data_IF_573644696610
#
_entry.id   IF_573644696610
#
_cell.length_a   1.000
_cell.length_b   1.000
_cell.length_c   1.000
_cell.angle_alpha   90.00
_cell.angle_beta   90.00
_cell.angle_gamma   90.00
#
_symmetry.space_group_name_H-M   'P 1'
#
loop_
_entity.id
_entity.type
_entity.pdbx_description
1 polymer ?
#
# COMPACT_ATOMS: atom_id res chain seq x y z
N UNK A 1 10.82 24.14 -12.61
CA UNK A 1 9.73 23.80 -12.54
C UNK A 1 8.80 24.64 -11.37
N UNK A 2 7.71 25.25 -11.44
CA UNK A 2 6.93 25.53 -10.57
C UNK A 2 5.70 25.19 -11.34
N UNK A 3 5.16 24.72 -9.98
CA UNK A 3 3.07 24.55 -10.01
C UNK A 3 2.62 25.61 -10.10
N UNK A 4 1.66 26.30 -11.14
CA UNK A 4 1.11 27.09 -10.75
C UNK A 4 -0.46 26.80 -10.43
N UNK A 5 -0.78 26.98 -9.45
CA UNK A 5 -2.13 26.31 -9.13
C UNK A 5 -3.22 27.41 -9.75
N UNK A 6 -2.94 28.87 -9.56
CA UNK A 6 -3.85 29.76 -10.31
C UNK A 6 -4.18 29.58 -11.94
N UNK A 7 -2.95 29.89 -11.93
CA UNK A 7 -3.16 29.43 -13.94
C UNK A 7 -3.85 28.50 -14.13
N UNK A 8 -3.52 27.12 -13.49
CA UNK A 8 -4.00 25.74 -13.67
C UNK A 8 -5.94 26.01 -13.64
N UNK A 9 -6.34 26.41 -12.30
CA UNK A 9 -7.63 26.60 -12.14
C UNK A 9 -8.21 27.79 -13.37
N UNK A 10 -7.28 28.59 -13.87
CA UNK A 10 -8.09 29.38 -14.77
C UNK A 10 -8.19 28.79 -16.09
N UNK A 11 -7.32 27.88 -16.20
CA UNK A 11 -7.58 27.24 -17.69
C UNK A 11 -8.47 25.96 -17.35
N UNK A 12 -9.29 25.51 -16.69
CA UNK A 12 -10.27 24.63 -16.17
C UNK A 12 -11.78 24.89 -17.00
N UNK A 13 -12.02 24.51 -17.54
CA UNK A 13 -13.34 24.89 -18.67
C UNK A 13 -14.52 24.07 -17.10
N UNK A 14 -15.06 24.90 -16.37
CA UNK A 14 -15.89 24.40 -15.06
C UNK A 14 -17.16 23.73 -15.47
N UNK A 15 -18.20 24.15 -16.45
CA UNK A 15 -19.29 23.43 -16.77
C UNK A 15 -18.61 21.87 -17.21
N UNK A 16 -17.63 21.31 -17.76
CA UNK A 16 -17.47 20.12 -18.18
C UNK A 16 -16.61 19.68 -16.51
N UNK A 17 -16.75 19.82 -15.94
CA UNK A 17 -15.99 19.38 -14.38
C UNK A 17 -16.80 19.71 -13.53
N UNK A 18 -18.28 20.01 -13.86
CA UNK A 18 -19.30 20.11 -12.72
C UNK A 18 -19.70 18.87 -12.17
N UNK A 19 -20.51 17.98 -13.63
CA UNK A 19 -21.01 17.06 -13.34
C UNK A 19 -20.16 15.58 -13.02
N UNK A 20 -18.62 15.33 -13.44
CA UNK A 20 -17.70 14.37 -13.18
C UNK A 20 -17.31 14.32 -11.91
N UNK A 21 -17.42 15.76 -11.05
CA UNK A 21 -16.70 15.93 -9.87
C UNK A 21 -18.08 15.36 -8.49
N UNK A 22 -19.31 16.18 -9.41
CA UNK A 22 -20.58 15.93 -8.21
C UNK A 22 -21.12 14.59 -8.43
N UNK A 23 -20.77 13.89 -9.82
CA UNK A 23 -20.41 12.05 -9.81
C UNK A 23 -20.02 11.72 -8.34
N UNK A 24 -18.13 11.75 -8.57
CA UNK A 24 -17.26 11.60 -7.59
C UNK A 24 -17.87 11.50 -6.07
N UNK A 25 -17.96 12.84 -6.45
CA UNK A 25 -18.25 13.25 -4.68
C UNK A 25 -19.34 12.52 -4.10
N UNK A 26 -20.73 12.62 -4.59
CA UNK A 26 -21.58 11.61 -3.91
C UNK A 26 -21.53 10.15 -4.12
N UNK A 27 -20.18 9.40 -5.09
CA UNK A 27 -19.97 7.82 -4.76
C UNK A 27 -19.09 7.85 -3.46
N UNK A 28 -18.57 8.86 -3.33
CA UNK A 28 -17.28 8.60 -2.08
C UNK A 28 -17.98 9.25 -0.62
N UNK A 29 -19.05 9.98 -0.76
CA UNK A 29 -19.96 10.07 0.38
C UNK A 29 -20.77 9.01 0.56
N UNK A 30 -21.31 8.49 -0.58
CA UNK A 30 -22.32 6.97 -0.54
C UNK A 30 -21.44 5.58 0.42
N UNK A 31 -20.38 5.69 -0.02
CA UNK A 31 -19.67 4.52 0.73
C UNK A 31 -19.31 4.81 1.60
N UNK A 32 -18.92 6.25 1.83
CA UNK A 32 -18.01 6.42 3.51
C UNK A 32 -19.54 6.25 4.39
N UNK A 33 -20.42 6.40 4.10
CA UNK A 33 -21.67 6.36 4.82
C UNK A 33 -22.47 4.92 4.81
N UNK A 34 -22.32 4.51 4.17
CA UNK A 34 -22.48 2.65 4.12
C UNK A 34 -21.64 1.97 4.78
N UNK A 35 -20.32 2.55 4.77
CA UNK A 35 -19.19 1.61 5.46
C UNK A 35 -19.48 2.02 7.50
N UNK A 36 -19.58 3.22 7.23
CA UNK A 36 -20.37 3.87 8.98
C UNK A 36 -21.69 3.49 9.53
N UNK A 37 -22.33 2.67 8.41
CA UNK A 37 -23.84 1.87 9.17
C UNK A 37 -23.50 0.56 9.14
N UNK A 38 -22.77 -0.21 8.27
CA UNK A 38 -22.33 -1.59 8.47
C UNK A 38 -20.81 -1.97 9.06
N UNK A 39 -20.53 -1.28 10.42
CA UNK A 39 -19.51 -1.60 11.08
C UNK A 39 -19.11 -3.21 11.43
N UNK A 40 -19.38 -3.90 11.21
CA UNK A 40 -19.34 -5.64 11.17
C UNK A 40 -18.85 -5.60 9.69
N UNK A 41 -18.82 -5.38 8.59
CA UNK A 41 -17.59 -5.60 7.53
C UNK A 41 -16.77 -4.83 6.99
N UNK A 42 -17.25 -3.29 7.63
CA UNK A 42 -16.32 -2.45 6.89
C UNK A 42 -14.98 -2.47 7.23
N UNK A 43 -14.18 -3.62 8.54
CA UNK A 43 -12.86 -4.04 8.45
C UNK A 43 -12.41 -4.88 7.69
N UNK A 44 -13.82 -5.72 6.96
CA UNK A 44 -13.54 -6.94 5.88
C UNK A 44 -13.08 -5.94 4.97
N UNK A 45 -14.17 -4.86 4.47
CA UNK A 45 -13.33 -3.86 3.36
C UNK A 45 -12.15 -3.27 3.33
N UNK A 46 -12.08 -2.68 4.44
CA UNK A 46 -10.24 -1.70 4.64
C UNK A 46 -9.14 -3.05 4.39
N UNK A 47 -9.66 -4.28 4.93
CA UNK A 47 -8.37 -5.10 4.77
C UNK A 47 -7.76 -5.55 3.74
N UNK A 48 -9.29 -5.88 3.00
CA UNK A 48 -9.07 -6.02 1.05
C UNK A 48 -8.23 -4.59 0.36
N UNK A 49 -8.85 -3.16 1.03
CA UNK A 49 -8.58 -2.20 0.21
C UNK A 49 -7.28 -2.12 0.53
N UNK A 50 -6.82 -2.20 1.59
CA UNK A 50 -5.09 -2.31 1.67
C UNK A 50 -4.69 -2.95 0.70
N UNK A 51 -4.56 -4.26 0.33
CA UNK A 51 -3.85 -5.32 -0.07
C UNK A 51 -4.18 -5.57 -1.36
N UNK A 52 -5.39 -4.89 -1.69
CA UNK A 52 -5.37 -4.50 -3.54
C UNK A 52 -4.95 -3.42 -4.19
N UNK A 53 -5.07 -2.03 -2.77
CA UNK A 53 -3.92 -1.03 -3.64
C UNK A 53 -2.71 -1.09 -3.25
N UNK A 54 -2.07 -1.91 -2.61
CA UNK A 54 -1.12 -2.44 -2.41
C UNK A 54 -0.32 -2.86 -3.73
N UNK A 55 -0.89 -4.16 -4.49
CA UNK A 55 -0.78 -4.96 -5.82
C UNK A 55 -0.92 -4.04 -6.63
N UNK A 56 -1.72 -3.26 -6.82
CA UNK A 56 -2.20 -2.17 -7.99
C UNK A 56 -1.18 -1.29 -8.18
N UNK A 57 -0.73 -0.50 -6.78
CA UNK A 57 0.67 0.13 -6.61
C UNK A 57 1.64 -0.29 -7.30
N UNK A 58 2.40 -1.21 -6.15
CA UNK A 58 3.32 -1.97 -6.95
C UNK A 58 2.66 -2.20 -8.78
N UNK A 59 1.99 -2.82 -9.19
CA UNK A 59 1.98 -2.82 -10.51
C UNK A 59 1.96 -1.39 -11.51
N UNK A 60 1.78 -0.39 -10.48
CA UNK A 60 2.03 1.32 -11.58
C UNK A 60 3.15 1.44 -11.45
N UNK A 61 3.98 0.77 -10.89
CA UNK A 61 5.63 1.11 -11.06
C UNK A 61 6.36 0.18 -11.35
N UNK A 62 5.89 -0.82 -12.11
CA UNK A 62 6.28 -1.76 -13.21
C UNK A 62 6.63 -3.30 -12.43
N UNK A 63 6.82 -3.39 -10.58
CA UNK A 63 6.98 -4.35 -10.13
C UNK A 63 4.88 -5.63 -9.94
N UNK A 64 5.21 -6.70 -10.30
CA UNK A 64 4.08 -7.76 -10.42
C UNK A 64 4.40 -8.67 -8.83
N UNK A 65 3.26 -8.03 -8.56
CA UNK A 65 2.81 -8.63 -6.33
C UNK A 65 1.95 -9.41 -6.48
N UNK A 66 1.54 -10.87 -6.44
CA UNK A 66 0.27 -12.28 -6.36
C UNK A 66 -0.16 -11.30 -5.42
N UNK A 67 -1.66 -11.53 -5.55
CA UNK A 67 -2.65 -10.97 -3.85
C UNK A 67 -1.90 -12.30 -2.95
N UNK A 68 -2.22 -13.46 -3.58
CA UNK A 68 -1.71 -14.89 -2.59
C UNK A 68 -0.89 -14.42 -1.66
N UNK A 69 0.46 -14.06 -2.56
CA UNK A 69 1.85 -14.13 -2.05
C UNK A 69 1.74 -12.79 -1.04
N UNK A 70 1.19 -11.73 -1.68
CA UNK A 70 1.12 -10.73 -0.63
C UNK A 70 0.62 -10.85 0.91
N UNK A 71 -0.43 -12.02 0.99
CA UNK A 71 -1.80 -12.46 2.26
C UNK A 71 -1.11 -13.65 2.61
N UNK A 72 -0.02 -14.21 2.07
CA UNK A 72 0.57 -14.93 3.06
C UNK A 72 1.75 -14.37 3.86
N UNK A 73 2.55 -13.56 3.17
CA UNK A 73 3.61 -12.98 3.60
C UNK A 73 3.07 -12.19 5.11
N UNK A 74 1.38 -11.45 4.71
CA UNK A 74 1.46 -10.42 5.68
C UNK A 74 0.46 -11.46 7.04
N UNK A 75 0.40 -12.69 6.60
CA UNK A 75 0.34 -13.13 7.83
C UNK A 75 0.99 -14.46 8.47
N UNK A 76 2.52 -14.16 8.13
CA UNK A 76 3.46 -15.62 8.23
C UNK A 76 3.72 -16.21 8.19
N UNK A 77 2.55 -16.64 6.81
CA UNK A 77 2.50 -18.39 7.29
C UNK A 77 2.83 -18.79 5.26
N UNK A 78 3.76 -17.89 4.75
CA UNK A 78 4.53 -18.23 2.96
C UNK A 78 5.31 -18.98 4.27
N UNK A 79 5.85 -19.89 2.67
CA UNK A 79 6.55 -21.25 2.58
C UNK A 79 7.74 -20.89 1.92
N UNK A 80 7.91 -19.73 1.13
CA UNK A 80 9.00 -19.53 0.27
C UNK A 80 9.68 -18.32 0.50
N UNK A 81 11.03 -18.05 0.66
CA UNK A 81 11.88 -16.89 1.12
C UNK A 81 11.45 -15.90 0.09
N UNK A 82 10.71 -14.44 1.06
CA UNK A 82 10.38 -13.52 0.19
C UNK A 82 10.92 -12.87 -0.82
N UNK A 83 10.43 -12.79 -2.52
CA UNK A 83 11.20 -11.83 -2.68
C UNK A 83 11.34 -10.26 -3.05
N UNK A 84 12.25 -9.66 -3.58
CA UNK A 84 12.37 -8.27 -3.28
C UNK A 84 11.02 -7.27 -3.47
N UNK A 85 10.75 -7.98 -4.33
CA UNK A 85 9.05 -7.53 -4.69
C UNK A 85 7.90 -7.15 -3.79
N UNK A 86 7.96 -8.63 -2.92
CA UNK A 86 7.27 -9.13 -2.23
C UNK A 86 7.61 -8.30 -0.90
N UNK A 87 8.85 -8.09 -0.96
CA UNK A 87 9.56 -7.68 0.62
C UNK A 87 9.08 -6.09 0.59
N UNK A 88 9.01 -5.07 -0.86
CA UNK A 88 8.84 -3.91 -0.79
C UNK A 88 7.49 -3.76 -0.75
N UNK A 89 6.74 -4.65 -1.53
CA UNK A 89 5.08 -4.54 -1.91
C UNK A 89 4.40 -4.51 0.04
N UNK A 90 5.05 -5.49 1.20
CA UNK A 90 4.87 -5.47 2.46
C UNK A 90 5.72 -4.08 3.18
N UNK A 91 6.28 -3.47 2.45
CA UNK A 91 6.33 -2.31 3.35
C UNK A 91 5.46 -1.34 2.87
N UNK A 92 5.36 -1.43 1.58
CA UNK A 92 4.00 -0.12 0.97
C UNK A 92 2.92 -0.33 1.85
N UNK A 93 2.43 -1.90 2.08
CA UNK A 93 1.02 -2.44 3.16
C UNK A 93 1.35 -1.64 4.10
N UNK A 94 2.21 -1.45 5.07
CA UNK A 94 2.45 -1.35 6.19
C UNK A 94 2.62 0.23 6.37
N UNK A 95 3.15 0.85 5.12
CA UNK A 95 2.93 2.17 5.12
C UNK A 95 1.34 2.63 4.86
N UNK A 96 0.68 2.10 3.77
CA UNK A 96 -0.77 2.26 3.74
C UNK A 96 -1.36 2.51 4.82
N UNK A 97 -1.79 1.01 5.85
CA UNK A 97 -1.93 0.95 6.84
C UNK A 97 -1.74 1.98 8.13
N UNK A 98 -0.44 2.81 8.13
CA UNK A 98 0.12 3.60 9.01
C UNK A 98 -0.23 4.50 9.07
N UNK A 99 -0.70 5.01 7.40
CA UNK A 99 -1.12 6.34 7.10
C UNK A 99 -3.06 6.31 7.46
N UNK A 100 -3.16 5.19 7.37
CA UNK A 100 -5.28 5.04 7.79
C UNK A 100 -4.92 4.93 9.26
N UNK A 101 -4.34 4.85 10.17
CA UNK A 101 -4.13 4.86 11.60
C UNK A 101 -3.91 6.49 11.97
N UNK A 102 -3.19 7.03 11.59
CA UNK A 102 -2.19 8.31 11.98
C UNK A 102 -3.96 9.34 11.50
N UNK A 103 -3.96 10.49 12.45
CA UNK A 103 -4.84 11.56 12.34
C UNK A 103 -4.08 11.98 10.44
N UNK A 104 -4.88 12.56 9.57
CA UNK A 104 -5.01 12.62 8.59
C UNK A 104 -3.82 14.11 8.31
N UNK A 105 -4.27 15.27 8.84
CA UNK A 105 -3.63 16.35 8.92
C UNK A 105 -1.61 16.08 9.38
N UNK A 106 -1.66 15.61 10.35
CA UNK A 106 -0.30 14.66 11.01
C UNK A 106 0.56 14.63 9.50
N UNK A 107 -0.13 13.68 8.41
CA UNK A 107 0.49 12.81 7.15
C UNK A 107 0.65 14.06 6.80
N UNK A 108 -0.32 15.33 5.97
CA UNK A 108 0.01 16.36 5.07
C UNK A 108 1.05 17.72 5.61
N UNK A 109 1.93 16.78 6.28
CA UNK A 109 2.87 18.09 6.85
C UNK A 109 4.24 17.80 6.04
N UNK A 110 5.26 18.52 6.24
CA UNK A 110 6.64 18.26 5.50
C UNK A 110 7.10 17.21 6.65
N UNK A 111 6.94 17.29 7.73
CA UNK A 111 7.62 16.37 9.20
C UNK A 111 6.96 15.01 8.90
N UNK A 112 5.49 14.84 8.71
CA UNK A 112 4.85 13.55 8.26
C UNK A 112 5.22 13.21 7.48
N UNK A 113 5.41 13.62 6.11
CA UNK A 113 5.83 12.73 4.54
C UNK A 113 7.84 12.54 4.87
N UNK A 114 8.00 13.19 5.48
CA UNK A 114 9.39 12.56 6.09
C UNK A 114 9.96 11.75 7.00
N UNK A 115 8.86 11.82 7.99
CA UNK A 115 8.61 10.76 9.45
C UNK A 115 8.19 9.38 8.69
N UNK A 116 6.72 9.42 7.41
CA UNK A 116 6.47 8.48 6.36
C UNK A 116 7.42 7.37 5.62
N UNK A 117 8.58 7.80 5.42
CA UNK A 117 9.50 7.82 4.89
C UNK A 117 10.73 7.04 5.43
N UNK A 118 10.51 7.24 6.64
CA UNK A 118 11.69 6.77 7.61
C UNK A 118 12.95 8.40 7.66
N UNK A 119 12.79 9.03 7.47
CA UNK A 119 13.56 10.13 7.34
C UNK A 119 13.27 11.09 8.54
N UNK A 120 14.44 11.43 9.48
CA UNK A 120 14.19 12.67 10.03
C UNK A 120 14.06 13.69 9.35
N UNK A 121 13.28 14.76 10.12
CA UNK A 121 13.76 16.03 9.75
C UNK A 121 14.42 16.60 10.03
N UNK A 122 15.13 16.55 10.86
CA UNK A 122 15.74 17.67 11.48
C UNK A 122 17.47 16.50 11.30
N UNK A 123 18.41 16.94 10.02
CA UNK A 123 19.12 16.44 9.49
C UNK A 123 19.85 17.90 9.17
N UNK A 124 19.24 18.91 9.19
CA UNK A 124 20.15 19.77 8.43
C UNK A 124 19.87 20.98 9.35
N UNK A 125 19.92 21.31 11.16
CA UNK A 125 20.61 21.99 11.73
C UNK A 125 21.82 21.56 13.12
N UNK A 126 23.24 22.19 12.78
CA UNK A 126 24.64 22.06 13.49
C UNK A 126 25.66 20.86 12.98
N UNK A 127 25.89 21.58 12.14
CA UNK A 127 27.63 21.81 12.12
C UNK A 127 28.33 22.57 12.95
N UNK A 128 28.35 21.56 13.87
CA UNK A 128 29.57 21.48 15.22
C UNK A 128 28.89 20.67 16.58
N UNK A 129 29.69 19.60 16.57
CA UNK A 129 30.05 19.07 17.53
C UNK A 129 30.55 17.20 17.42
N UNK A 130 31.52 16.71 17.13
CA UNK A 130 31.74 15.64 17.60
C UNK A 130 32.28 15.50 18.89
N UNK A 131 31.90 14.41 19.90
CA UNK A 131 32.02 14.19 21.06
C UNK A 131 31.87 12.99 21.55
N UNK A 132 32.81 12.04 21.20
CA UNK A 132 32.85 10.78 21.34
C UNK A 132 32.24 10.32 23.13
N UNK A 133 31.74 9.45 22.84
CA UNK A 133 32.03 8.50 24.33
C UNK A 133 31.65 6.79 23.65
N UNK A 134 32.89 5.87 23.93
CA UNK A 134 32.77 4.96 23.89
C UNK A 134 33.14 4.44 25.08
N UNK A 135 32.52 3.34 25.64
CA UNK A 135 32.93 2.11 26.91
C UNK A 135 31.75 1.56 27.60
N UNK A 136 31.61 0.15 27.05
CA UNK A 136 32.21 -0.99 28.29
C UNK A 136 31.79 -0.97 29.60
N UNK A 137 30.83 -2.16 29.74
CA UNK A 137 31.53 -3.60 30.33
C UNK A 137 30.11 -4.54 30.74
N UNK A 138 29.81 -5.07 30.15
CA UNK A 138 30.04 -6.57 30.86
C UNK A 138 29.25 -7.20 31.63
N UNK A 139 28.83 -8.75 31.53
CA UNK A 139 28.26 -9.98 32.19
C UNK A 139 26.86 -10.14 32.42
N UNK A 140 26.38 -11.14 32.28
CA UNK A 140 26.63 -12.60 32.36
C UNK A 140 25.37 -13.76 32.04
N UNK A 141 26.01 -14.71 31.36
CA UNK A 141 24.68 -15.92 31.29
C UNK A 141 25.07 -16.85 32.19
N UNK A 142 24.36 -17.58 32.33
CA UNK A 142 24.15 -18.93 32.61
C UNK A 142 23.65 -19.71 31.26
N UNK A 143 24.14 -20.92 30.73
CA UNK A 143 23.59 -22.42 29.34
C UNK A 143 22.89 -22.53 29.60
N UNK A 144 21.83 -23.49 28.36
CA UNK A 144 21.93 -24.82 28.07
C UNK A 144 21.81 -24.97 26.80
N UNK A 145 22.77 -25.91 26.27
CA UNK A 145 23.21 -26.66 25.49
C UNK A 145 21.47 -26.62 24.06
N UNK A 146 21.47 -26.60 23.03
CA UNK A 146 22.60 -27.72 21.76
C UNK A 146 22.04 -27.30 20.32
N UNK A 147 23.53 -26.27 19.61
CA UNK A 147 23.18 -26.14 18.42
C UNK A 147 24.84 -26.20 17.67
N UNK A 148 25.54 -26.23 18.28
CA UNK A 148 27.52 -25.50 17.94
C UNK A 148 27.75 -26.06 16.88
N UNK A 149 27.32 -26.58 15.85
CA UNK A 149 27.54 -27.24 14.28
C UNK A 149 27.07 -26.23 13.65
N UNK A 150 25.64 -26.19 13.98
CA UNK A 150 24.67 -25.15 12.95
C UNK A 150 25.10 -24.14 12.81
N UNK A 151 25.62 -23.27 13.24
CA UNK A 151 26.19 -21.66 13.70
C UNK A 151 27.21 -21.48 12.51
N UNK A 152 28.10 -22.53 13.22
CA UNK A 152 29.57 -22.10 12.50
C UNK A 152 29.51 -22.21 10.81
N UNK A 153 29.00 -23.49 10.69
CA UNK A 153 28.22 -23.74 8.79
C UNK A 153 27.81 -22.20 8.48
N UNK A 154 26.71 -21.30 9.23
CA UNK A 154 25.99 -20.43 8.79
C UNK A 154 27.28 -18.79 8.96
N UNK A 155 28.07 -19.14 10.30
CA UNK A 155 28.81 -17.54 10.01
C UNK A 155 30.20 -17.73 9.00
N UNK A 156 30.02 -18.87 9.00
CA UNK A 156 31.50 -19.29 7.87
C UNK A 156 30.67 -19.15 5.96
N UNK A 157 29.50 -19.19 6.14
CA UNK A 157 28.21 -18.74 4.84
C UNK A 157 28.31 -17.73 4.83
N UNK A 158 27.90 -16.81 5.83
CA UNK A 158 27.52 -15.36 5.88
C UNK A 158 29.17 -14.42 5.75
N UNK A 159 30.30 -15.20 6.23
CA UNK A 159 31.59 -14.60 5.70
C UNK A 159 32.35 -14.96 4.60
N UNK A 160 31.35 -15.90 3.72
CA UNK A 160 31.75 -16.11 1.97
C UNK A 160 30.81 -14.90 1.22
N UNK A 161 29.64 -14.64 2.05
CA UNK A 161 28.96 -14.25 1.20
C UNK A 161 29.16 -12.30 1.63
N UNK A 162 29.46 -12.16 2.23
CA UNK A 162 30.39 -10.78 2.52
C UNK A 162 31.81 -11.00 1.41
N UNK A 163 32.43 -11.98 1.52
CA UNK A 163 33.52 -11.79 0.47
C UNK A 163 33.36 -11.68 -0.69
N UNK A 164 32.31 -13.00 -0.89
CA UNK A 164 31.89 -12.45 -2.22
C UNK A 164 31.05 -11.20 -2.83
N UNK A 165 30.35 -10.28 -2.34
CA UNK A 165 30.13 -9.05 -2.40
C UNK A 165 31.36 -8.12 -2.13
N UNK A 166 32.47 -8.21 -1.57
CA UNK A 166 33.62 -7.24 -1.34
C UNK A 166 34.49 -7.74 -2.90
N UNK A 167 34.38 -8.83 -3.11
CA UNK A 167 35.31 -8.96 -4.49
C UNK A 167 34.44 -8.75 -5.58
N UNK A 168 32.97 -8.56 -5.57
CA UNK A 168 32.24 -8.23 -6.52
C UNK A 168 32.35 -6.60 -6.90
N UNK A 169 32.13 -6.21 -5.51
CA UNK A 169 32.76 -4.77 -5.42
C UNK A 169 34.20 -3.79 -6.19
N UNK A 170 35.03 -4.93 -5.69
CA UNK A 170 36.66 -4.90 -6.58
C UNK A 170 36.34 -4.86 -7.67
N UNK A 171 35.84 -6.08 -8.45
CA UNK A 171 35.78 -6.26 -9.65
C UNK A 171 34.76 -4.83 -10.22
N UNK A 172 34.04 -4.52 -9.60
CA UNK A 172 33.31 -3.30 -10.11
C UNK A 172 34.13 -2.30 -10.35
N UNK A 173 35.12 -1.86 -9.33
CA UNK A 173 35.84 -0.61 -9.27
C UNK A 173 36.92 -0.94 -10.05
N UNK A 174 37.66 -1.80 -10.62
CA UNK A 174 38.24 -2.26 -11.51
C UNK A 174 38.04 -2.31 -13.36
N UNK A 175 36.61 -2.04 -12.98
CA UNK A 175 35.95 -1.53 -14.73
C UNK A 175 35.29 -2.41 -15.42
N UNK A 176 35.21 -4.13 -14.47
CA UNK A 176 34.52 -5.36 -14.94
C UNK A 176 33.37 -5.19 -14.83
N UNK A 177 32.61 -4.99 -16.01
CA UNK A 177 31.46 -4.81 -15.76
C UNK A 177 30.49 -6.13 -16.73
N UNK A 178 29.76 -7.21 -15.65
CA UNK A 178 28.91 -8.01 -16.57
C UNK A 178 27.61 -7.20 -16.40
N UNK A 179 26.89 -7.56 -17.88
CA UNK A 179 25.56 -6.87 -18.45
C UNK A 179 24.48 -6.84 -17.14
N UNK A 180 24.57 -7.12 -15.79
CA UNK A 180 23.35 -7.31 -15.79
C UNK A 180 21.84 -6.69 -15.90
N UNK A 181 21.27 -7.10 -16.27
CA UNK A 181 19.54 -6.78 -17.09
C UNK A 181 19.06 -5.63 -15.74
N UNK A 182 19.39 -4.41 -15.87
CA UNK A 182 19.15 -3.25 -14.96
C UNK A 182 17.50 -3.07 -15.45
N UNK A 183 16.59 -3.00 -14.93
CA UNK A 183 15.18 -3.00 -15.23
C UNK A 183 15.53 -1.74 -15.78
N UNK A 184 14.44 -1.45 -17.37
CA UNK A 184 14.56 -0.28 -17.93
C UNK A 184 13.92 1.09 -17.38
N UNK A 185 13.46 1.25 -16.19
CA UNK A 185 12.63 1.91 -15.13
C UNK A 185 13.93 2.55 -14.49
N UNK A 186 14.78 2.40 -13.88
CA UNK A 186 15.69 2.68 -13.27
C UNK A 186 16.89 3.06 -14.05
N UNK A 187 16.73 2.87 -15.58
CA UNK A 187 17.74 3.62 -16.40
C UNK A 187 17.03 5.03 -16.95
N UNK A 188 15.65 5.08 -17.14
CA UNK A 188 14.79 6.28 -17.15
C UNK A 188 15.29 7.07 -16.16
N UNK A 189 15.33 6.88 -14.86
CA UNK A 189 15.27 7.49 -13.75
C UNK A 189 16.80 7.83 -13.56
N UNK A 190 17.82 7.10 -13.89
CA UNK A 190 19.28 7.06 -13.72
C UNK A 190 19.86 8.39 -15.03
N UNK A 191 19.42 7.78 -15.73
CA UNK A 191 19.67 8.81 -17.12
C UNK A 191 19.22 10.44 -16.84
N UNK A 192 17.85 10.73 -16.39
CA UNK A 192 18.08 12.02 -15.47
C UNK A 192 18.78 12.55 -14.70
N UNK A 193 19.77 12.01 -14.07
CA UNK A 193 20.52 12.52 -13.20
C UNK A 193 22.05 13.23 -13.86
N UNK A 194 22.37 13.89 -14.37
CA UNK A 194 22.58 15.14 -14.49
C UNK A 194 22.15 16.25 -15.37
N UNK A 195 21.21 17.17 -14.89
CA UNK A 195 20.91 18.47 -15.71
C UNK A 195 20.79 19.81 -14.18
N UNK A 196 22.07 20.21 -14.86
CA UNK A 196 22.32 21.43 -13.89
C UNK A 196 21.16 22.20 -13.46
N UNK A 197 19.66 21.88 -14.27
CA UNK A 197 18.50 22.87 -14.05
C UNK A 197 17.59 21.90 -12.90
N UNK A 198 17.58 21.14 -12.88
CA UNK A 198 16.40 20.72 -11.49
C UNK A 198 17.05 21.21 -10.55
N UNK A 199 15.81 21.80 -10.17
CA UNK A 199 14.98 22.03 -8.43
C UNK A 199 15.67 21.24 -7.36
N UNK A 200 16.39 21.11 -6.40
CA UNK A 200 16.92 20.53 -5.92
C UNK A 200 15.64 19.59 -5.08
N UNK A 201 15.65 18.19 -4.45
CA UNK A 201 14.59 17.24 -3.88
C UNK A 201 13.91 18.51 -2.90
N UNK A 202 14.55 18.96 -1.88
CA UNK A 202 13.67 19.96 -0.85
C UNK A 202 13.00 20.93 -1.12
N UNK A 203 13.21 21.38 -2.54
CA UNK A 203 12.71 22.45 -3.16
C UNK A 203 11.09 22.04 -3.82
N UNK A 204 11.60 20.99 -4.15
CA UNK A 204 10.07 20.01 -5.14
C UNK A 204 9.41 19.67 -3.84
N UNK A 205 9.28 19.44 -2.92
CA UNK A 205 8.42 18.85 -1.43
C UNK A 205 8.18 20.03 -1.38
N UNK A 206 8.87 21.19 -1.05
CA UNK A 206 8.03 22.63 -0.40
C UNK A 206 7.30 23.26 -1.47
N UNK A 207 7.68 23.06 -3.22
CA UNK A 207 7.20 23.54 -3.98
C UNK A 207 5.31 22.63 -3.78
N UNK A 208 5.22 21.59 -4.08
CA UNK A 208 4.00 20.53 -3.76
C UNK A 208 3.17 20.82 -2.12
N UNK A 209 4.00 21.10 -0.97
CA UNK A 209 3.66 21.81 -0.11
C UNK A 209 2.61 23.21 0.15
N UNK A 210 3.53 23.96 -0.98
CA UNK A 210 3.05 25.03 -1.42
C UNK A 210 1.61 25.26 -2.64
N UNK A 211 1.53 23.98 -2.87
CA UNK A 211 0.57 23.96 -3.81
C UNK A 211 -0.86 23.62 -3.00
N UNK A 212 -0.65 22.57 -1.39
CA UNK A 212 -1.16 21.93 -0.74
C UNK A 212 -1.90 22.81 0.15
N UNK A 213 -0.98 24.33 0.75
CA UNK A 213 -1.35 25.25 1.26
C UNK A 213 -1.79 26.32 0.76
N UNK A 214 -1.67 26.76 -0.95
CA UNK A 214 -2.75 27.88 -2.00
C UNK A 214 -3.85 27.25 -2.17
N UNK A 215 -4.05 25.51 -2.03
CA UNK A 215 -5.83 24.81 -2.21
C UNK A 215 -6.36 25.08 -0.53
N UNK A 216 -5.80 25.31 0.35
CA UNK A 216 -6.78 25.19 1.44
C UNK A 216 -7.45 26.86 1.39
N UNK A 217 -7.12 28.13 1.57
CA UNK A 217 -8.35 29.00 1.53
C UNK A 217 -8.71 29.32 0.57
N UNK A 218 -8.79 28.36 -0.56
CA UNK A 218 -9.89 28.67 -1.84
C UNK A 218 -10.87 27.76 -2.02
N UNK A 219 -11.37 26.59 -0.63
CA UNK A 219 -12.65 26.43 -0.98
C UNK A 219 -13.29 25.26 -1.50
N UNK A 220 -12.03 25.26 -1.94
CA UNK A 220 -12.08 24.22 -3.29
C UNK A 220 -13.14 22.30 -3.13
N UNK A 221 -13.59 21.85 -3.82
CA UNK A 221 -14.31 20.37 -2.95
C UNK A 221 -13.00 19.67 -3.00
N UNK A 222 -13.52 18.95 -1.90
CA UNK A 222 -12.05 18.31 -1.56
C UNK A 222 -11.42 17.16 -2.62
N UNK A 223 -13.03 16.96 -3.44
CA UNK A 223 -12.53 15.82 -4.32
C UNK A 223 -11.09 16.21 -5.36
N UNK A 224 -11.41 17.57 -5.87
CA UNK A 224 -10.65 18.23 -6.47
C UNK A 224 -10.04 18.87 -6.63
N UNK A 225 -9.72 19.15 -4.68
CA UNK A 225 -8.62 19.25 -4.05
C UNK A 225 -7.43 17.91 -3.67
N UNK A 226 -8.15 16.48 -3.86
CA UNK A 226 -7.29 15.49 -4.19
C UNK A 226 -6.51 15.46 -5.29
N UNK A 227 -7.70 15.59 -6.19
CA UNK A 227 -6.95 15.26 -7.75
C UNK A 227 -6.17 16.15 -8.13
N UNK A 228 -5.90 17.53 -7.80
CA UNK A 228 -4.87 18.53 -7.81
C UNK A 228 -3.61 18.35 -7.15
N UNK A 229 -3.76 17.69 -5.69
CA UNK A 229 -2.47 17.17 -4.85
C UNK A 229 -1.66 15.70 -5.82
N UNK A 230 -2.46 15.02 -6.17
CA UNK A 230 -1.95 14.06 -7.01
C UNK A 230 -1.27 14.55 -8.55
N UNK A 231 -1.75 15.31 -9.14
CA UNK A 231 -1.58 15.89 -10.33
C UNK A 231 -0.03 16.64 -10.40
N UNK A 232 -0.09 17.26 -9.06
CA UNK A 232 1.13 18.04 -8.90
C UNK A 232 2.01 16.86 -8.33
N UNK A 233 1.73 16.02 -7.84
CA UNK A 233 2.57 15.06 -7.68
C UNK A 233 3.04 14.45 -8.24
N UNK A 234 2.41 14.29 -9.63
CA UNK A 234 3.15 13.31 -10.56
C UNK A 234 3.89 14.51 -11.33
N UNK A 235 3.51 15.84 -11.61
CA UNK A 235 4.40 16.55 -11.64
C UNK A 235 5.86 17.31 -11.43
N UNK A 236 5.89 17.53 -9.92
CA UNK A 236 6.88 17.82 -9.47
C UNK A 236 7.22 16.58 -9.08
N UNK A 237 7.26 15.77 -8.96
CA UNK A 237 8.27 14.37 -8.19
C UNK A 237 8.42 14.58 -7.29
N UNK A 238 7.98 14.91 -5.92
CA UNK A 238 8.68 15.84 -4.81
C UNK A 238 9.78 14.77 -4.00
N UNK A 239 9.57 13.14 -4.17
CA UNK A 239 10.54 12.15 -3.69
C UNK A 239 10.75 11.07 -5.02
N UNK A 240 11.89 11.27 -5.39
CA UNK A 240 11.77 10.24 -6.60
C UNK A 240 11.83 8.84 -6.19
N UNK A 241 12.36 8.88 -5.01
CA UNK A 241 12.02 6.92 -4.27
C UNK A 241 10.99 6.41 -3.99
N UNK A 242 9.83 7.63 -3.86
CA UNK A 242 8.16 7.30 -3.26
C UNK A 242 7.44 7.77 -4.10
N UNK A 243 6.88 7.02 -5.61
CA UNK A 243 6.26 7.91 -6.82
C UNK A 243 4.80 7.34 -6.10
N UNK A 244 4.44 6.00 -5.22
CA UNK A 244 3.41 5.82 -4.63
C UNK A 244 2.71 6.58 -3.71
N UNK A 245 3.61 7.51 -3.27
CA UNK A 245 3.22 8.09 -1.89
C UNK A 245 2.27 9.54 -2.47
N UNK A 246 2.36 9.72 -3.80
CA UNK A 246 1.03 10.87 -4.23
C UNK A 246 -0.08 10.08 -4.03
N UNK A 247 -0.44 9.12 -4.77
CA UNK A 247 -1.78 8.20 -4.39
C UNK A 247 -2.16 7.91 -3.44
N UNK A 248 -1.20 7.86 -2.36
CA UNK A 248 -1.53 7.69 -0.29
C UNK A 248 -1.59 8.85 -0.06
N UNK A 249 -0.72 9.95 -0.41
CA UNK A 249 -1.33 11.25 0.07
C UNK A 249 -2.61 12.10 -0.10
N UNK A 250 -2.66 12.05 -1.53
CA UNK A 250 -4.43 12.13 -2.09
C UNK A 250 -5.06 11.37 -1.58
N UNK A 251 -5.32 9.99 -1.01
CA UNK A 251 -6.02 9.35 -0.29
C UNK A 251 -6.17 9.36 1.50
N UNK A 252 -5.05 10.55 1.57
CA UNK A 252 -5.24 10.64 2.84
C UNK A 252 -6.03 11.44 3.36
N UNK A 253 -5.66 13.15 2.28
CA UNK A 253 -6.33 14.00 2.05
C UNK A 253 -7.91 13.99 2.22
N UNK A 254 -8.55 12.79 0.87
CA UNK A 254 -10.07 12.21 1.02
C UNK A 254 -10.14 12.11 2.63
N UNK A 255 -9.76 11.08 2.99
CA UNK A 255 -9.96 10.70 4.06
C UNK A 255 -9.96 11.52 5.14
N UNK A 256 -9.46 12.69 5.52
CA UNK A 256 -9.52 13.66 6.34
C UNK A 256 -10.60 14.69 5.69
N UNK A 257 -11.09 14.75 4.57
CA UNK A 257 -12.45 15.39 4.29
C UNK A 257 -13.90 14.41 4.09
N UNK A 258 -13.36 13.57 3.52
CA UNK A 258 -15.15 13.04 2.71
C UNK A 258 -15.05 11.40 3.48
N UNK A 259 -14.12 10.41 3.04
CA UNK A 259 -13.92 9.26 3.56
C UNK A 259 -13.41 8.60 4.60
N UNK A 260 -13.85 9.44 6.10
CA UNK A 260 -13.41 9.26 7.54
C UNK A 260 -13.19 7.93 7.89
N UNK A 261 -14.11 6.69 7.03
CA UNK A 261 -14.67 5.51 7.62
C UNK A 261 -13.31 4.72 6.73
N UNK A 262 -12.13 5.18 5.79
CA UNK A 262 -11.12 4.18 4.67
C UNK A 262 -10.95 5.16 4.04
N UNK A 263 -9.70 4.51 3.80
CA UNK A 263 -8.75 4.77 2.47
C UNK A 263 -8.93 4.58 1.52
N UNK A 264 -9.52 5.50 0.34
CA UNK A 264 -9.60 5.62 -0.85
C UNK A 264 -8.61 4.15 -1.38
N UNK A 265 -8.95 3.51 -2.56
CA UNK A 265 -8.01 2.26 -3.44
C UNK A 265 -7.75 3.41 -4.82
N UNK A 266 -7.06 4.31 -4.54
CA UNK A 266 -6.37 5.11 -5.91
C UNK A 266 -6.37 4.66 -6.66
N UNK A 267 -4.49 3.87 -6.09
CA UNK A 267 -4.14 2.98 -7.14
C UNK A 267 -4.70 1.92 -8.17
N UNK A 268 -5.53 1.09 -7.53
CA UNK A 268 -6.66 0.09 -7.94
C UNK A 268 -7.18 0.32 -8.94
N UNK A 269 -7.75 1.50 -8.47
CA UNK A 269 -8.75 2.24 -9.56
C UNK A 269 -8.15 2.87 -10.80
N UNK A 270 -6.62 3.43 -10.72
CA UNK A 270 -6.42 4.51 -11.93
C UNK A 270 -5.68 3.24 -12.64
N UNK A 271 -4.95 2.04 -11.98
CA UNK A 271 -4.79 1.01 -13.09
C UNK A 271 -6.24 0.50 -13.75
N UNK A 272 -7.23 0.47 -13.27
CA UNK A 272 -8.46 -0.12 -13.85
C UNK A 272 -9.04 0.89 -14.94
N UNK A 273 -8.98 2.42 -14.82
CA UNK A 273 -9.19 3.15 -15.28
C UNK A 273 -8.37 3.38 -16.89
N UNK A 274 -9.50 3.89 -17.49
CA UNK A 274 -8.37 3.88 -19.41
C UNK A 274 -7.22 4.90 -19.36
N UNK A 275 -7.53 5.95 -18.53
CA UNK A 275 -7.10 7.24 -18.54
C UNK A 275 -5.22 6.68 -18.05
N UNK A 276 -4.53 7.49 -18.77
CA UNK A 276 -2.85 7.19 -18.40
C UNK A 276 -2.44 8.87 -18.53
N UNK A 277 -1.92 8.99 -16.91
CA UNK A 277 -1.44 10.26 -17.27
C UNK A 277 -0.45 10.75 -17.91
N UNK A 278 -0.40 11.81 -18.46
CA UNK A 278 1.02 12.12 -19.32
C UNK A 278 1.20 13.88 -18.92
N UNK A 279 2.67 13.70 -18.54
CA UNK A 279 3.14 15.63 -18.26
C UNK A 279 2.34 16.40 -19.43
N UNK A 280 2.26 16.15 -20.46
CA UNK A 280 2.13 16.98 -21.59
C UNK A 280 0.22 17.49 -21.84
N UNK A 281 -0.28 16.47 -21.53
CA UNK A 281 -1.55 16.59 -21.48
C UNK A 281 -2.22 18.01 -21.06
N UNK A 282 -3.17 18.31 -21.63
CA UNK A 282 -3.75 19.85 -21.00
C UNK A 282 -4.24 19.48 -19.48
N UNK A 283 -4.36 20.99 -18.70
CA UNK A 283 -4.51 20.64 -16.96
C UNK A 283 -5.98 20.34 -17.44
N UNK A 284 -6.84 20.11 -18.12
CA UNK A 284 -8.27 19.91 -17.74
C UNK A 284 -8.35 18.85 -18.20
N UNK A 285 -7.44 17.88 -19.01
CA UNK A 285 -7.89 16.30 -19.55
C UNK A 285 -7.15 15.70 -18.15
N UNK A 286 -6.15 16.57 -17.92
CA UNK A 286 -5.52 15.66 -16.45
C UNK A 286 -6.34 15.27 -15.47
N UNK A 287 -6.99 16.53 -15.28
CA UNK A 287 -8.22 16.21 -13.60
C UNK A 287 -9.17 15.59 -14.19
N UNK A 288 -9.72 15.64 -15.33
CA UNK A 288 -10.99 14.99 -15.91
C UNK A 288 -10.58 13.30 -15.92
N UNK A 289 -9.64 12.95 -16.29
CA UNK A 289 -8.55 11.71 -16.34
C UNK A 289 -9.07 10.89 -14.84
N UNK A 290 -8.22 12.07 -14.08
CA UNK A 290 -8.01 11.39 -12.56
C UNK A 290 -8.99 11.26 -12.00
N UNK A 291 -10.41 12.05 -12.26
CA UNK A 291 -11.82 12.10 -11.54
C UNK A 291 -12.26 10.23 -11.75
N UNK A 292 -12.27 10.36 -13.15
CA UNK A 292 -12.56 8.88 -13.79
C UNK A 292 -11.77 7.78 -12.45
N UNK A 293 -10.94 7.85 -12.32
CA UNK A 293 -9.88 6.94 -11.45
C UNK A 293 -10.74 7.09 -10.07
N UNK A 294 -11.00 8.08 -9.79
CA UNK A 294 -11.32 8.18 -8.24
C UNK A 294 -13.28 7.94 -8.38
N UNK A 295 -14.12 8.46 -9.16
CA UNK A 295 -14.98 7.19 -9.45
C UNK A 295 -14.92 5.93 -9.52
N UNK A 296 -14.07 5.00 -9.78
CA UNK A 296 -14.02 3.80 -10.26
C UNK A 296 -13.51 3.54 -8.52
N UNK A 297 -12.48 4.33 -7.66
CA UNK A 297 -12.55 3.69 -6.42
C UNK A 297 -13.63 3.67 -5.37
N UNK A 298 -14.29 4.54 -5.57
CA UNK A 298 -15.93 4.83 -5.13
C UNK A 298 -16.54 3.76 -5.25
N UNK A 299 -16.79 3.52 -6.63
CA UNK A 299 -17.58 1.98 -7.24
C UNK A 299 -17.09 1.03 -6.51
N UNK A 300 -15.92 0.53 -6.67
CA UNK A 300 -15.04 -1.03 -6.52
C UNK A 300 -15.53 -1.12 -4.83
N UNK A 301 -15.36 -0.38 -4.09
CA UNK A 301 -15.69 -0.13 -2.63
C UNK A 301 -16.82 -0.40 -2.63
N UNK A 302 -17.87 0.12 -3.26
CA UNK A 302 -19.37 0.08 -2.77
C UNK A 302 -19.49 -1.18 -3.32
N UNK A 303 -18.89 -2.40 -4.64
CA UNK A 303 -19.28 -3.41 -4.89
C UNK A 303 -18.94 -4.67 -4.04
N UNK A 304 -17.16 -4.12 -3.07
CA UNK A 304 -16.51 -4.72 -2.64
C UNK A 304 -17.45 -5.29 -1.23
N UNK A 305 -18.51 -4.02 -0.57
CA UNK A 305 -19.45 -4.13 0.61
C UNK A 305 -20.10 -4.98 0.05
N UNK A 306 -20.77 -4.51 -0.87
CA UNK A 306 -22.26 -5.35 -1.34
C UNK A 306 -21.66 -7.25 -1.54
N UNK A 307 -20.71 -7.13 -2.00
CA UNK A 307 -20.37 -8.62 -2.27
C UNK A 307 -19.91 -9.09 -0.62
N UNK A 308 -19.22 -8.44 -0.04
CA UNK A 308 -19.25 -9.10 1.78
C UNK A 308 -20.68 -9.22 2.44
N UNK A 309 -21.89 -8.36 1.97
CA UNK A 309 -23.10 -8.12 2.88
C UNK A 309 -24.11 -9.88 2.46
N UNK A 310 -23.26 -9.72 1.08
CA UNK A 310 -24.75 -11.04 0.62
C UNK A 310 -23.76 -12.45 1.01
N UNK A 311 -22.66 -12.25 0.88
CA UNK A 311 -21.37 -13.33 1.66
C UNK A 311 -21.83 -13.35 3.17
N UNK A 312 -22.28 -12.45 3.92
CA UNK A 312 -22.34 -12.23 5.22
C UNK A 312 -23.62 -13.57 5.23
N UNK A 313 -24.80 -12.94 4.57
CA UNK A 313 -26.50 -13.91 4.68
C UNK A 313 -26.32 -15.38 4.60
N UNK A 314 -25.00 -15.28 3.29
CA UNK A 314 -25.03 -16.90 2.99
C UNK A 314 -24.65 -17.82 4.07
N UNK A 315 -23.29 -17.05 4.48
CA UNK A 315 -22.67 -17.79 5.43
C UNK A 315 -23.55 -17.99 6.50
N UNK A 316 -24.38 -16.81 7.79
CA UNK A 316 -24.42 -16.99 8.50
C UNK A 316 -26.14 -17.65 8.23
N UNK A 317 -27.02 -18.09 7.73
CA UNK A 317 -27.77 -19.13 6.94
C UNK A 317 -27.27 -20.42 7.29
N UNK A 318 -26.15 -20.54 6.88
CA UNK A 318 -25.74 -21.81 7.36
C UNK A 318 -24.98 -22.08 8.50
N UNK A 319 -24.87 -21.04 9.28
CA UNK A 319 -23.93 -21.00 10.54
C UNK A 319 -25.22 -21.27 11.86
N UNK A 320 -26.61 -20.87 11.20
CA UNK A 320 -27.79 -20.68 11.87
C UNK A 320 -28.17 -22.00 12.86
N UNK A 321 -27.70 -23.45 12.56
CA UNK A 321 -27.90 -24.51 13.04
C UNK A 321 -26.42 -25.22 13.84
N UNK A 322 -25.74 -24.38 13.77
CA UNK A 322 -24.55 -24.65 14.61
C UNK A 322 -24.45 -25.39 15.86
N UNK A 323 -23.89 -25.94 16.45
CA UNK A 323 -24.11 -26.36 18.08
C UNK A 323 -23.56 -25.28 18.87
N UNK A 324 -23.70 -25.00 20.04
CA UNK A 324 -22.61 -23.84 20.61
C UNK A 324 -21.25 -24.16 20.72
N UNK A 325 -20.32 -24.89 20.79
CA UNK A 325 -19.29 -25.28 20.54
C UNK A 325 -18.71 -25.37 19.43
N UNK A 326 -19.10 -25.03 17.99
CA UNK A 326 -18.56 -25.22 16.84
C UNK A 326 -17.88 -23.77 16.75
N UNK A 327 -16.63 -24.22 16.27
CA UNK A 327 -15.51 -23.10 15.39
C UNK A 327 -16.31 -22.55 14.13
N UNK A 328 -17.27 -23.17 13.67
CA UNK A 328 -17.89 -22.80 12.21
C UNK A 328 -17.88 -21.59 11.85
N UNK A 329 -19.14 -20.52 13.09
CA UNK A 329 -19.00 -19.23 12.83
C UNK A 329 -17.73 -18.33 12.88
N UNK A 330 -17.42 -18.52 13.80
CA UNK A 330 -15.41 -18.38 13.88
C UNK A 330 -14.94 -18.47 12.31
N UNK A 331 -14.55 -19.80 11.83
CA UNK A 331 -14.25 -19.50 10.72
C UNK A 331 -14.86 -19.38 9.32
N UNK A 332 -16.28 -19.00 9.25
CA UNK A 332 -16.83 -18.19 8.43
C UNK A 332 -16.83 -16.99 8.74
N UNK A 333 -16.57 -15.95 9.88
CA UNK A 333 -16.36 -14.66 9.91
C UNK A 333 -14.88 -14.46 9.86
N UNK A 334 -13.87 -15.41 9.55
CA UNK A 334 -12.33 -15.24 8.56
C UNK A 334 -12.63 -14.92 7.49
N UNK A 335 -13.56 -15.23 6.47
CA UNK A 335 -13.68 -14.82 5.20
C UNK A 335 -14.09 -13.54 5.02
N UNK A 336 -15.05 -12.96 6.08
CA UNK A 336 -15.66 -11.83 6.16
C UNK A 336 -14.61 -11.02 6.27
N UNK A 337 -13.60 -11.17 6.98
CA UNK A 337 -12.84 -10.16 7.42
C UNK A 337 -10.95 -10.25 6.90
N UNK A 338 -11.24 -11.30 6.22
CA UNK A 338 -9.51 -10.79 5.58
C UNK A 338 -10.02 -11.37 3.82
N UNK A 339 -9.33 -11.40 2.99
CA UNK A 339 -9.41 -11.60 1.76
C UNK A 339 -9.17 -12.84 1.19
N UNK A 340 -8.44 -13.37 1.96
CA UNK A 340 -8.18 -14.76 1.58
C UNK A 340 -7.90 -15.99 3.12
N UNK A 341 -8.41 -16.52 3.20
CA UNK A 341 -8.02 -17.56 3.92
C UNK A 341 -7.39 -18.96 4.06
N UNK A 342 -6.37 -19.50 4.46
CA UNK A 342 -6.14 -20.77 4.13
C UNK A 342 -6.01 -21.71 5.38
N UNK A 343 -6.27 -22.94 5.41
CA UNK A 343 -5.71 -23.79 6.36
C UNK A 343 -4.65 -23.01 7.71
N UNK A 344 -3.48 -23.64 6.99
CA UNK A 344 -2.41 -22.47 8.10
C UNK A 344 -3.38 -21.71 9.28
N UNK A 345 -3.88 -20.89 8.37
CA UNK A 345 -3.96 -19.35 8.75
C UNK A 345 -5.60 -19.66 10.07
N UNK A 346 -6.51 -20.42 9.33
CA UNK A 346 -7.78 -20.96 10.33
C UNK A 346 -7.19 -21.44 11.17
N UNK A 347 -6.08 -23.03 11.05
CA UNK A 347 -5.65 -23.45 12.34
C UNK A 347 -5.25 -22.74 13.82
N UNK A 348 -4.15 -21.89 13.12
CA UNK A 348 -4.09 -21.10 13.94
C UNK A 348 -4.33 -19.80 15.02
N UNK A 349 -5.60 -19.32 13.80
CA UNK A 349 -6.53 -18.56 14.05
C UNK A 349 -7.65 -18.65 15.36
N UNK A 350 -8.06 -19.76 14.95
CA UNK A 350 -9.04 -20.86 15.97
C UNK A 350 -8.24 -22.07 16.72
N UNK A 351 -6.98 -22.03 16.86
CA UNK A 351 -6.83 -23.08 17.87
C UNK A 351 -6.86 -24.17 17.07
N UNK A 352 -7.20 -24.83 15.93
CA UNK A 352 -7.66 -26.14 15.51
C UNK A 352 -6.64 -26.66 14.87
N UNK A 353 -6.79 -27.98 15.29
CA UNK A 353 -6.12 -29.10 14.10
C UNK A 353 -6.52 -28.85 12.35
N UNK A 354 -5.56 -29.22 11.63
CA UNK A 354 -5.85 -29.04 10.07
C UNK A 354 -7.31 -30.25 9.67
N UNK A 355 -7.16 -31.15 10.33
CA UNK A 355 -8.51 -31.53 9.92
C UNK A 355 -9.79 -31.28 10.60
N UNK A 356 -9.73 -30.70 11.70
CA UNK A 356 -10.99 -29.83 12.33
C UNK A 356 -11.45 -28.58 11.27
N UNK A 357 -10.52 -28.15 10.50
CA UNK A 357 -10.48 -27.08 9.14
C UNK A 357 -11.13 -27.68 8.11
N UNK A 358 -10.46 -28.79 7.82
CA UNK A 358 -11.11 -29.67 6.56
C UNK A 358 -12.68 -30.01 6.89
N UNK A 359 -12.69 -30.31 7.75
CA UNK A 359 -14.27 -30.67 8.24
C UNK A 359 -15.37 -29.24 8.68
N UNK A 360 -14.93 -28.48 8.77
CA UNK A 360 -15.57 -27.14 8.51
C UNK A 360 -15.66 -26.40 7.07
N UNK A 361 -14.44 -26.63 6.16
CA UNK A 361 -14.78 -26.42 5.02
C UNK A 361 -16.00 -27.64 4.12
N UNK A 362 -15.66 -29.01 4.52
CA UNK A 362 -16.52 -29.73 3.92
C UNK A 362 -18.17 -29.23 4.59
N UNK A 363 -18.06 -29.09 6.26
CA UNK A 363 -19.78 -28.25 6.32
C UNK A 363 -20.37 -27.41 5.78
N UNK A 364 -19.03 -26.37 5.51
CA UNK A 364 -19.73 -24.84 4.15
C UNK A 364 -20.24 -25.46 2.86
N UNK A 365 -19.88 -26.43 2.66
CA UNK A 365 -20.43 -26.67 1.79
C UNK A 365 -20.79 -25.52 0.43
N UNK A 366 -21.57 -25.59 -0.31
CA UNK A 366 -22.34 -24.91 -0.99
C UNK A 366 -21.73 -23.27 -0.33
N UNK A 367 -21.74 -23.12 0.71
CA UNK A 367 -21.57 -21.77 1.42
C UNK A 367 -20.30 -21.42 1.37
N UNK A 368 -19.34 -22.22 1.06
CA UNK A 368 -17.77 -22.04 1.02
C UNK A 368 -17.38 -20.71 -0.21
N UNK A 369 -16.15 -20.07 0.56
CA UNK A 369 -16.11 -19.43 -0.58
C UNK A 369 -15.39 -19.43 -1.99
N UNK A 370 -14.92 -19.00 -2.99
CA UNK A 370 -14.54 -19.62 -4.35
C UNK A 370 -13.04 -19.65 -3.78
N UNK A 371 -12.28 -21.18 -3.95
CA UNK A 371 -11.13 -21.28 -4.74
C UNK A 371 -10.16 -20.54 -5.35
N UNK A 372 -9.27 -19.58 -4.56
CA UNK A 372 -8.36 -18.87 -5.83
C UNK A 372 -7.32 -19.60 -5.98
N UNK A 373 -6.55 -20.29 -6.11
CA UNK A 373 -5.80 -20.94 -5.74
C UNK A 373 -5.35 -22.08 -6.46
N UNK A 374 -6.32 -22.95 -7.16
CA UNK A 374 -6.64 -24.02 -8.29
C UNK A 374 -5.50 -25.51 -7.79
N UNK A 375 -4.65 -25.19 -6.53
CA UNK A 375 -3.68 -26.30 -6.06
C UNK A 375 -3.94 -27.50 -4.86
N UNK A 376 -3.78 -28.23 -5.50
CA UNK A 376 -3.75 -29.12 -3.78
C UNK A 376 -3.27 -29.35 -2.97
N UNK A 377 -2.59 -28.77 -2.74
CA UNK A 377 -1.88 -28.68 -1.23
C UNK A 377 -1.95 -27.47 -0.24
N UNK A 378 -2.20 -26.46 -1.20
CA UNK A 378 -2.56 -24.91 -0.66
C UNK A 378 -3.52 -24.20 -1.37
N UNK A 379 -4.58 -24.68 -0.96
CA UNK A 379 -5.83 -24.12 -1.21
C UNK A 379 -6.23 -23.05 -0.59
N UNK A 380 -6.82 -21.81 -1.24
CA UNK A 380 -6.97 -20.62 -0.56
C UNK A 380 -8.75 -20.25 -0.72
N UNK A 381 -8.92 -20.29 0.23
CA UNK A 381 -10.43 -19.75 -0.59
C UNK A 381 -10.48 -17.86 -0.17
N UNK A 382 -11.41 -17.06 -0.56
CA UNK A 382 -12.06 -15.85 -0.73
C UNK A 382 -12.85 -15.38 -1.55
N UNK A 383 -13.34 -14.04 -1.01
CA UNK A 383 -14.56 -13.09 -1.54
C UNK A 383 -14.14 -12.31 -2.58
N UNK A 384 -13.78 -11.84 -3.13
CA UNK A 384 -12.73 -11.27 -3.98
C UNK A 384 -13.59 -10.28 -4.85
#
# INVERSE_FOLDING_TARGET
MAYDLHRSLNSLDWASLADPLDRVSRALTRVDERLRRTGDLADGVRSRAHLFDTCASMALDGDLVHLEDLVLHDAGTDRRAPTHELTRAARLLALRRRIDRLPPETVLSRNGLLTLIGRQADSLEEGTARGSRAGEERGASPSISTHAQDDAEKEENLLAEIDAVLQRSRQLAEGSVPVARTSSHRMATAQMQSDPGTPDRRDRLDAWLAVLNAARPLNLPPVLTAVILLDAWQLLQPLDSWPELGRLVSAAFLKSQVTTCHLPTLSAALRKSPFRWRRKDPFQTRISGLLTGFETAARDTMDQLDRLSIAQEQLDRHCRSCRSHSRLPDFAQMFLSRPLVTIPMARQELGVTAAAVDHMIRQLGPALPRELTGRGRYRAWGIL
#
